data_IF_331318249166
#
_entry.id   IF_331318249166
#
_cell.length_a   1.000
_cell.length_b   1.000
_cell.length_c   1.000
_cell.angle_alpha   90.00
_cell.angle_beta   90.00
_cell.angle_gamma   90.00
#
_symmetry.space_group_name_H-M   'P 1'
#
loop_
_entity.id
_entity.type
_entity.pdbx_description
1 polymer ?
#
# COMPACT_ATOMS: atom_id res chain seq x y z
N UNK A 1 11.18 -8.31 13.25
CA UNK A 1 12.43 -7.86 12.11
C UNK A 1 13.05 -6.71 12.43
N UNK A 2 12.28 -5.35 13.28
CA UNK A 2 12.38 -4.00 13.69
C UNK A 2 12.71 -3.38 12.03
N UNK A 3 11.98 -4.00 10.85
CA UNK A 3 11.99 -2.82 10.11
C UNK A 3 10.41 -2.30 10.13
N UNK A 4 10.61 -0.87 9.11
CA UNK A 4 9.47 0.14 9.29
C UNK A 4 8.68 -0.16 7.95
N UNK A 5 7.36 -0.05 7.59
CA UNK A 5 6.71 0.05 6.44
C UNK A 5 5.57 1.02 6.30
N UNK A 6 5.73 1.46 5.24
CA UNK A 6 4.61 2.17 4.76
C UNK A 6 2.72 1.91 4.32
N UNK A 7 2.15 1.84 5.23
CA UNK A 7 0.66 1.22 4.95
C UNK A 7 0.04 1.96 4.35
N UNK A 8 -0.92 1.78 2.97
CA UNK A 8 -1.54 3.34 2.24
C UNK A 8 -3.03 2.53 3.11
N UNK A 9 -3.59 3.26 3.98
CA UNK A 9 -4.91 2.74 4.78
C UNK A 9 -6.29 2.98 4.11
N UNK A 10 -7.26 2.29 4.00
CA UNK A 10 -8.38 2.48 3.36
C UNK A 10 -9.30 3.09 4.58
N UNK A 11 -9.98 4.89 4.09
CA UNK A 11 -10.53 5.34 4.93
C UNK A 11 -11.74 4.48 6.26
N UNK A 12 -12.48 3.82 5.10
CA UNK A 12 -13.67 3.03 6.36
C UNK A 12 -12.75 1.99 6.98
N UNK A 13 -11.63 1.31 6.86
CA UNK A 13 -11.19 0.30 7.50
C UNK A 13 -10.07 1.21 8.77
N UNK A 14 -9.81 2.00 8.68
CA UNK A 14 -9.14 3.22 10.11
C UNK A 14 -10.50 3.59 10.65
N UNK A 15 -11.46 4.01 10.20
CA UNK A 15 -12.66 3.95 10.68
C UNK A 15 -13.56 2.93 12.13
N UNK A 16 -13.08 1.89 11.11
CA UNK A 16 -13.59 0.41 11.58
C UNK A 16 -12.70 0.26 12.66
N UNK A 17 -10.96 0.36 12.58
CA UNK A 17 -10.42 -0.37 13.59
C UNK A 17 -9.51 1.21 13.55
N UNK A 18 -9.83 1.85 14.60
CA UNK A 18 -8.69 3.16 15.07
C UNK A 18 -7.93 2.54 15.78
N UNK A 19 -7.92 1.73 16.73
CA UNK A 19 -7.29 0.76 17.83
C UNK A 19 -6.02 0.48 16.88
N UNK A 20 -5.68 -0.01 16.17
CA UNK A 20 -4.75 -0.49 14.90
C UNK A 20 -4.19 0.37 13.89
N UNK A 21 -5.05 0.99 14.07
CA UNK A 21 -4.33 2.70 13.37
C UNK A 21 -3.74 3.55 14.01
N UNK A 22 -3.88 3.73 15.21
CA UNK A 22 -3.10 4.21 16.31
C UNK A 22 -1.52 3.26 16.89
N UNK A 23 -1.80 1.82 16.70
CA UNK A 23 -0.94 1.17 16.75
C UNK A 23 0.22 1.32 15.60
N UNK A 24 -0.04 0.92 14.67
CA UNK A 24 1.00 1.53 13.20
C UNK A 24 1.78 2.49 13.45
N UNK A 25 1.18 3.76 13.59
CA UNK A 25 1.86 4.85 14.01
C UNK A 25 2.91 4.84 15.13
N UNK A 26 2.19 4.46 16.33
CA UNK A 26 3.09 4.11 17.30
C UNK A 26 3.97 3.07 17.79
N UNK A 27 4.12 2.23 16.53
CA UNK A 27 5.28 1.37 15.77
C UNK A 27 6.21 2.07 15.19
N UNK A 28 5.80 3.20 14.99
CA UNK A 28 6.69 3.99 13.75
C UNK A 28 6.61 4.02 12.29
N UNK A 29 5.51 3.08 11.93
CA UNK A 29 5.01 2.90 10.72
C UNK A 29 4.55 4.08 9.75
N UNK A 30 4.93 4.06 8.58
CA UNK A 30 4.13 5.41 7.96
C UNK A 30 2.99 4.81 7.65
N UNK A 31 2.18 6.40 7.45
CA UNK A 31 0.59 5.58 6.67
C UNK A 31 0.05 7.02 5.50
N UNK A 32 -0.57 6.09 4.34
CA UNK A 32 -1.04 7.08 3.31
C UNK A 32 -2.07 6.61 2.95
N UNK A 33 -2.55 7.73 2.25
CA UNK A 33 -4.11 7.33 1.63
C UNK A 33 -4.44 6.48 0.74
N UNK A 34 -5.63 6.00 1.17
CA UNK A 34 -5.78 5.11 -0.28
C UNK A 34 -7.14 4.96 -0.80
N UNK A 35 -7.54 6.04 -0.56
CA UNK A 35 -9.55 6.35 -0.75
C UNK A 35 -10.18 5.92 0.19
N UNK A 36 -11.56 6.65 0.55
CA UNK A 36 -12.38 6.13 1.78
C UNK A 36 -12.91 4.80 1.66
N UNK A 37 -12.71 4.39 0.15
CA UNK A 37 -13.87 3.03 0.47
C UNK A 37 -12.93 1.97 -0.49
N UNK A 38 -11.51 2.86 -0.99
CA UNK A 38 -11.22 1.50 -2.07
C UNK A 38 -11.67 1.88 -3.21
N UNK A 39 -12.23 3.00 -3.37
CA UNK A 39 -12.55 3.56 -5.26
C UNK A 39 -11.50 3.50 -6.08
N UNK A 40 -11.79 2.80 -7.78
CA UNK A 40 -11.13 3.17 -8.69
C UNK A 40 -11.27 4.33 -9.44
N UNK A 41 -10.72 5.63 -9.77
CA UNK A 41 -10.54 6.35 -10.07
C UNK A 41 -11.18 6.94 -11.24
N UNK A 42 -10.98 5.54 -12.01
CA UNK A 42 -11.08 5.32 -13.23
C UNK A 42 -12.79 5.55 -13.51
N UNK A 43 -13.19 5.11 -12.93
CA UNK A 43 -15.12 4.38 -12.61
C UNK A 43 -16.01 6.07 -11.58
N UNK A 44 -15.24 6.81 -11.34
CA UNK A 44 -15.61 8.23 -10.82
C UNK A 44 -15.66 9.44 -11.09
N UNK A 45 -16.49 10.20 -11.41
CA UNK A 45 -15.99 11.95 -12.44
C UNK A 45 -15.07 12.04 -11.15
N UNK A 46 -13.92 13.20 -11.33
CA UNK A 46 -13.18 14.13 -10.62
C UNK A 46 -13.30 14.42 -9.99
N UNK A 47 -14.58 15.09 -9.30
CA UNK A 47 -15.12 15.89 -7.80
C UNK A 47 -15.54 14.76 -6.78
N UNK A 48 -16.37 13.69 -7.44
CA UNK A 48 -16.38 12.51 -6.48
C UNK A 48 -15.02 12.12 -6.42
N UNK A 49 -14.42 12.03 -7.26
CA UNK A 49 -13.23 10.98 -6.56
C UNK A 49 -11.70 11.88 -5.39
N UNK A 50 -11.93 12.87 -5.76
CA UNK A 50 -11.34 14.09 -5.14
C UNK A 50 -12.02 13.96 -3.97
N UNK A 51 -13.71 14.06 -3.79
CA UNK A 51 -13.94 14.34 -2.34
C UNK A 51 -13.78 12.80 -1.51
N UNK A 52 -13.79 11.86 -2.10
CA UNK A 52 -13.50 10.58 -1.98
C UNK A 52 -12.37 10.37 -1.20
N UNK A 53 -10.95 10.96 -1.77
CA UNK A 53 -9.67 11.24 -1.19
C UNK A 53 -9.75 11.72 -0.06
N UNK A 54 -10.24 13.12 -0.06
CA UNK A 54 -10.77 13.99 1.35
C UNK A 54 -11.01 13.62 2.11
N UNK A 55 -12.43 12.94 2.14
CA UNK A 55 -13.20 12.28 3.12
C UNK A 55 -11.92 11.02 3.39
N UNK A 56 -11.07 10.22 3.35
CA UNK A 56 -10.26 9.70 3.49
C UNK A 56 -9.22 10.61 4.36
N UNK A 57 -8.65 11.53 3.81
CA UNK A 57 -7.93 12.26 4.20
C UNK A 57 -8.50 12.57 5.63
N UNK A 58 -9.29 13.35 6.03
CA UNK A 58 -10.01 14.01 7.38
C UNK A 58 -9.44 12.43 8.37
N UNK A 59 -9.43 11.35 8.27
CA UNK A 59 -9.04 10.35 9.33
C UNK A 59 -7.45 9.79 9.32
N UNK A 60 -7.02 10.14 7.90
CA UNK A 60 -5.83 9.39 7.91
C UNK A 60 -4.55 10.38 7.97
N UNK A 61 -4.46 11.55 7.59
CA UNK A 61 -4.09 12.90 8.05
C UNK A 61 -2.52 12.32 7.35
N UNK A 62 -2.27 12.28 6.31
CA UNK A 62 -0.94 12.10 5.41
C UNK A 62 -0.62 12.80 3.94
N UNK A 63 0.25 13.24 3.73
CA UNK A 63 0.96 13.85 2.28
C UNK A 63 0.53 12.26 1.66
N UNK A 64 1.00 11.81 2.16
CA UNK A 64 1.08 9.97 1.12
C UNK A 64 -0.11 9.87 0.31
N UNK A 65 -0.21 9.60 -1.17
CA UNK A 65 -1.40 8.91 -1.85
C UNK A 65 -1.04 7.96 -2.41
N UNK A 66 -1.51 6.96 -2.58
CA UNK A 66 -1.59 6.08 -3.13
C UNK A 66 -3.55 5.22 -3.74
N UNK A 67 -3.32 5.62 -5.21
CA UNK A 67 -4.48 5.07 -5.64
C UNK A 67 -4.48 3.45 -5.77
N UNK A 68 -6.23 3.11 -5.73
CA UNK A 68 -6.34 1.74 -5.75
C UNK A 68 -6.41 1.31 -6.88
N UNK A 69 -5.69 0.21 -7.14
CA UNK A 69 -5.79 -0.57 -8.65
C UNK A 69 -4.05 0.11 -9.16
N UNK A 70 -3.69 1.51 -9.05
CA UNK A 70 -2.99 1.85 -9.76
C UNK A 70 -3.91 2.91 -10.74
N UNK A 71 -5.00 3.14 -10.69
CA UNK A 71 -5.54 3.72 -11.49
C UNK A 71 -6.73 4.92 -11.09
N UNK A 72 -5.98 6.14 -11.88
CA UNK A 72 -6.64 7.17 -11.71
C UNK A 72 -6.75 7.99 -13.44
N UNK A 73 -7.81 9.11 -13.22
CA UNK A 73 -7.54 9.79 -14.68
C UNK A 73 -6.71 10.86 -14.23
N UNK A 74 -6.33 11.65 -15.59
CA UNK A 74 -5.12 12.55 -15.72
C UNK A 74 -5.91 13.54 -14.83
N UNK A 75 -6.55 14.10 -14.98
CA UNK A 75 -7.68 15.18 -14.30
C UNK A 75 -7.73 14.91 -12.53
N UNK A 76 -7.48 13.79 -12.02
CA UNK A 76 -7.30 13.90 -11.09
C UNK A 76 -5.91 13.57 -10.58
N UNK A 77 -5.39 13.12 -11.04
CA UNK A 77 -3.93 12.70 -10.82
C UNK A 77 -3.29 14.37 -10.85
N UNK A 78 -3.76 15.16 -12.02
CA UNK A 78 -2.92 16.63 -11.57
C UNK A 78 -3.63 16.97 -10.40
N UNK A 79 -4.80 16.97 -10.15
CA UNK A 79 -5.39 17.67 -8.74
C UNK A 79 -4.29 17.36 -7.55
N UNK A 80 -4.84 16.21 -7.61
CA UNK A 80 -3.95 15.32 -5.85
C UNK A 80 -2.46 15.84 -6.08
N UNK A 81 -1.84 16.10 -6.91
CA UNK A 81 -0.46 16.12 -7.21
C UNK A 81 -0.15 17.47 -6.15
N UNK A 82 -1.18 18.21 -6.30
CA UNK A 82 -0.88 19.79 -5.34
C UNK A 82 -1.42 19.47 -3.49
N UNK A 83 -1.38 18.47 -3.24
CA UNK A 83 -1.75 18.35 -1.92
C UNK A 83 -0.97 16.85 -1.34
N UNK A 84 -0.88 15.59 -2.28
CA UNK A 84 -0.29 14.36 -1.76
C UNK A 84 1.01 14.08 -2.74
N UNK A 85 2.15 14.01 -2.27
CA UNK A 85 3.20 12.92 -3.25
C UNK A 85 2.39 11.54 -3.46
N UNK A 86 2.60 11.81 -4.95
CA UNK A 86 1.40 9.93 -5.33
C UNK A 86 2.56 9.09 -5.66
N UNK A 87 2.31 8.05 -4.69
CA UNK A 87 3.35 7.12 -4.76
C UNK A 87 2.56 5.80 -5.41
N UNK A 88 3.43 5.49 -6.14
CA UNK A 88 3.20 4.01 -7.89
C UNK A 88 4.32 3.11 -6.66
N UNK A 89 4.37 2.08 -7.48
CA UNK A 89 5.33 1.04 -7.25
C UNK A 89 5.88 0.27 -8.06
N UNK A 90 7.25 -0.63 -8.27
CA UNK A 90 7.60 -1.10 -9.44
C UNK A 90 7.62 -2.69 -9.09
N UNK A 91 7.25 -3.49 -8.07
CA UNK A 91 7.29 -4.50 -7.13
C UNK A 91 5.97 -4.74 -6.68
N UNK A 92 4.73 -5.42 -7.24
CA UNK A 92 3.92 -6.28 -6.95
C UNK A 92 3.69 -7.50 -6.81
N UNK A 93 3.57 -8.00 -5.65
CA UNK A 93 3.67 -9.25 -5.23
C UNK A 93 2.49 -10.45 -6.10
N UNK A 94 1.68 -9.88 -6.04
CA UNK A 94 0.38 -10.45 -6.11
C UNK A 94 -0.21 -11.50 -5.53
N UNK A 95 -0.20 -11.11 -3.97
CA UNK A 95 -0.32 -12.23 -2.79
C UNK A 95 -1.83 -11.87 -3.07
N UNK A 96 -2.13 -11.32 -3.51
CA UNK A 96 -4.05 -11.42 -3.24
C UNK A 96 -4.28 -12.51 -4.66
N UNK A 97 -3.48 -12.78 -5.22
CA UNK A 97 -3.73 -14.08 -6.51
C UNK A 97 -4.10 -15.34 -5.82
N UNK A 98 -5.65 -16.00 -5.95
CA UNK A 98 -5.56 -17.18 -5.92
C UNK A 98 -4.80 -18.08 -6.46
N UNK A 99 -4.10 -17.89 -7.80
CA UNK A 99 -3.74 -18.37 -8.69
C UNK A 99 -2.53 -18.65 -8.33
N UNK A 100 -1.77 -18.41 -7.53
CA UNK A 100 -0.21 -18.04 -6.80
C UNK A 100 -0.32 -18.73 -5.77
N UNK A 101 0.96 -19.49 -5.67
CA UNK A 101 1.08 -19.98 -4.24
C UNK A 101 2.40 -18.69 -3.60
N UNK A 102 2.37 -19.21 -2.05
CA UNK A 102 3.01 -18.37 -1.62
C UNK A 102 4.82 -18.35 -2.14
N UNK A 103 4.84 -19.49 -2.09
CA UNK A 103 6.41 -19.76 -2.99
C UNK A 103 6.81 -18.69 -4.48
N UNK A 104 5.30 -18.79 -5.50
CA UNK A 104 5.56 -18.49 -6.19
C UNK A 104 5.15 -16.47 -5.92
N UNK A 105 4.66 -16.24 -5.09
CA UNK A 105 4.66 -14.92 -4.68
C UNK A 105 6.27 -14.59 -4.02
N UNK A 106 6.64 -15.27 -3.43
CA UNK A 106 8.01 -14.56 -3.17
C UNK A 106 9.08 -14.89 -4.40
N UNK A 107 8.81 -15.85 -5.13
CA UNK A 107 9.94 -15.76 -6.12
C UNK A 107 9.34 -14.33 -7.12
N UNK A 108 8.38 -13.51 -7.15
CA UNK A 108 8.00 -12.71 -7.83
C UNK A 108 9.14 -11.29 -7.20
N UNK A 109 9.40 -11.71 -5.78
CA UNK A 109 10.07 -10.75 -5.00
C UNK A 109 11.47 -10.94 -5.59
N UNK A 110 11.96 -11.96 -5.21
CA UNK A 110 13.30 -12.40 -5.82
C UNK A 110 13.79 -11.92 -7.34
N UNK A 111 12.65 -11.78 -8.35
CA UNK A 111 12.99 -11.82 -9.62
C UNK A 111 13.39 -10.48 -9.70
N UNK A 112 12.33 -9.28 -9.53
CA UNK A 112 12.01 -7.91 -9.54
C UNK A 112 12.68 -7.38 -8.92
N UNK A 113 12.85 -7.45 -7.78
CA UNK A 113 13.72 -6.80 -6.45
C UNK A 113 14.74 -5.63 -6.88
N UNK A 114 15.28 -4.75 -6.53
CA UNK A 114 16.16 -3.53 -6.88
C UNK A 114 16.96 -2.65 -6.12
N UNK A 115 17.80 -2.38 -6.05
CA UNK A 115 17.68 -1.08 -5.03
C UNK A 115 16.71 -0.01 -5.47
N UNK A 116 16.11 0.39 -4.36
CA UNK A 116 15.18 1.75 -4.20
C UNK A 116 13.90 1.02 -4.57
N UNK A 117 13.01 -0.35 -4.78
CA UNK A 117 12.20 -1.26 -5.59
C UNK A 117 11.38 -0.37 -4.29
N UNK A 118 10.03 -0.18 -4.45
CA UNK A 118 8.90 -0.33 -3.88
C UNK A 118 8.17 -1.57 -3.92
N UNK A 119 8.18 -2.33 -2.86
CA UNK A 119 7.37 -3.77 -3.10
C UNK A 119 6.13 -3.68 -2.68
N UNK A 120 4.85 -3.74 -3.16
CA UNK A 120 3.50 -3.83 -2.60
C UNK A 120 2.73 -5.61 -2.12
N UNK A 121 2.71 -5.73 -0.80
CA UNK A 121 2.09 -6.62 -0.28
C UNK A 121 0.72 -6.08 0.25
N UNK A 122 -0.27 -6.68 0.25
CA UNK A 122 -2.03 -7.07 0.56
C UNK A 122 -2.07 -7.52 2.23
N UNK A 123 -2.45 -6.32 3.39
CA UNK A 123 -3.13 -6.81 3.87
C UNK A 123 -4.47 -6.99 4.23
N UNK A 124 -5.19 -8.25 3.40
CA UNK A 124 -6.33 -8.77 3.25
C UNK A 124 -6.67 -9.71 3.46
N UNK A 125 -7.66 -10.18 3.91
CA UNK A 125 -8.27 -11.72 4.07
C UNK A 125 -7.79 -12.50 2.72
N UNK A 126 -8.41 -11.81 1.70
CA UNK A 126 -7.94 -12.39 0.46
C UNK A 126 -6.54 -12.79 -0.19
N UNK A 127 -5.44 -12.42 0.70
CA UNK A 127 -3.93 -11.95 0.65
C UNK A 127 -3.31 -13.11 1.64
N UNK A 128 -4.15 -13.25 2.71
CA UNK A 128 -3.68 -13.78 3.96
C UNK A 128 -2.74 -14.94 3.77
N UNK A 129 -3.70 -16.10 3.28
CA UNK A 129 -2.59 -16.89 2.74
C UNK A 129 -0.79 -17.22 2.43
N UNK A 130 -0.97 -16.20 1.46
CA UNK A 130 0.07 -16.07 0.96
C UNK A 130 0.88 -15.22 1.16
N UNK A 131 0.33 -14.01 1.83
CA UNK A 131 1.14 -12.72 2.77
C UNK A 131 1.48 -14.00 3.67
N UNK A 132 1.22 -14.80 4.44
CA UNK A 132 1.83 -15.31 6.03
C UNK A 132 3.12 -16.06 5.70
N UNK A 133 2.57 -16.54 3.68
CA UNK A 133 4.28 -17.50 3.90
C UNK A 133 5.35 -16.59 2.91
N UNK A 134 4.80 -15.44 2.22
CA UNK A 134 5.73 -15.09 1.59
C UNK A 134 6.83 -13.70 2.04
N UNK A 135 5.61 -13.02 3.08
CA UNK A 135 6.05 -11.80 3.73
C UNK A 135 7.14 -11.80 4.29
N UNK A 136 7.56 -12.72 5.57
CA UNK A 136 8.58 -13.08 6.53
C UNK A 136 10.43 -13.81 5.34
N UNK A 137 9.42 -14.45 4.61
CA UNK A 137 10.29 -15.20 4.01
C UNK A 137 11.07 -14.15 3.03
N UNK A 138 10.35 -12.89 2.30
CA UNK A 138 10.81 -11.92 1.42
C UNK A 138 11.86 -11.04 2.63
N UNK A 139 11.05 -10.72 3.39
CA UNK A 139 12.15 -10.00 4.78
C UNK A 139 12.99 -10.53 4.36
N UNK A 140 13.50 -12.02 4.98
CA UNK A 140 14.43 -12.60 5.47
C UNK A 140 15.49 -12.43 4.62
N UNK A 141 15.01 -12.70 3.00
CA UNK A 141 15.85 -12.78 2.13
C UNK A 141 16.47 -11.58 1.72
N UNK A 142 15.73 -10.58 2.00
CA UNK A 142 16.53 -9.37 1.91
C UNK A 142 17.35 -8.48 2.46
N UNK A 143 16.90 -8.97 3.64
CA UNK A 143 18.05 -8.87 4.91
C UNK A 143 19.06 -9.68 4.29
N UNK A 144 19.71 -10.70 4.12
CA UNK A 144 20.62 -11.89 3.59
C UNK A 144 21.20 -10.93 2.52
N UNK A 145 20.40 -10.51 1.79
CA UNK A 145 21.18 -9.89 0.01
C UNK A 145 21.58 -8.16 0.73
N UNK A 146 21.65 -7.90 2.01
CA UNK A 146 22.36 -6.78 2.23
C UNK A 146 20.97 -5.70 1.84
N UNK A 147 20.08 -5.94 1.72
CA UNK A 147 18.98 -4.48 1.36
C UNK A 147 18.32 -4.14 2.20
N UNK A 148 18.29 -2.47 2.39
CA UNK A 148 17.81 -1.87 3.70
C UNK A 148 16.62 -1.80 3.32
N UNK A 149 15.54 -1.50 4.54
CA UNK A 149 14.41 -0.95 4.58
C UNK A 149 14.51 0.22 4.45
N UNK A 150 13.50 1.35 4.04
CA UNK A 150 12.84 2.75 4.99
C UNK A 150 11.52 2.44 4.42
N UNK A 151 10.93 3.90 5.46
CA UNK A 151 9.50 4.18 4.92
C UNK A 151 10.08 5.33 3.68
N UNK A 152 8.53 5.75 3.18
CA UNK A 152 8.60 6.41 1.88
C UNK A 152 8.22 8.05 2.04
#
# INVERSE_FOLDING_TARGET
YHIKGTFFCVGDNVVRNPELFRELKERGHQVGNHTMNHVQGMKLSKFNYLRNVKRADDVICSGLFRPPHGHMGPGQAKALKNEFTLIMWDVVTRDYSKKLTGEQVFANVKRYVRNGSIIVFHDSLKAEKNLRYALPKSIEWLMENEYRFDTL
#
